data_IF_901326104124
#
_entry.id   IF_901326104124
#
_cell.length_a   1.000
_cell.length_b   1.000
_cell.length_c   1.000
_cell.angle_alpha   90.00
_cell.angle_beta   90.00
_cell.angle_gamma   90.00
#
_symmetry.space_group_name_H-M   'P 1'
#
loop_
_entity.id
_entity.type
_entity.pdbx_description
1 polymer ?
#
# COMPACT_ATOMS: atom_id res chain seq x y z
N UNK A 1 10.92 10.92 22.98
CA UNK A 1 10.25 10.49 21.53
C UNK A 1 8.97 10.92 22.25
N UNK A 2 7.70 12.12 22.05
CA UNK A 2 6.35 12.12 22.27
C UNK A 2 5.64 10.62 22.34
N UNK A 3 4.93 10.25 23.18
CA UNK A 3 4.44 8.72 22.86
C UNK A 3 3.60 9.24 21.47
N UNK A 4 2.76 8.41 20.81
CA UNK A 4 1.46 8.82 19.75
C UNK A 4 0.22 8.82 20.65
N UNK A 5 -0.37 9.76 20.16
CA UNK A 5 -2.05 10.23 21.50
C UNK A 5 -2.80 8.81 21.59
N UNK A 6 -3.09 8.78 22.63
CA UNK A 6 -3.87 7.41 22.84
C UNK A 6 -5.17 7.47 21.97
N UNK A 7 -5.61 8.38 21.70
CA UNK A 7 -6.83 8.39 20.40
C UNK A 7 -6.29 7.88 19.53
N UNK A 8 -5.39 7.73 18.63
CA UNK A 8 -5.17 7.16 17.98
C UNK A 8 -5.48 5.54 16.87
N UNK A 9 -5.31 4.92 18.57
CA UNK A 9 -6.35 3.62 18.46
C UNK A 9 -7.58 3.48 18.22
N UNK A 10 -8.66 4.22 18.92
CA UNK A 10 -9.84 4.25 18.93
C UNK A 10 -10.85 5.29 17.74
N UNK A 11 -9.87 6.00 17.19
CA UNK A 11 -9.81 6.54 15.57
C UNK A 11 -9.61 5.81 14.52
N UNK A 12 -8.74 4.62 14.92
CA UNK A 12 -8.33 3.66 13.68
C UNK A 12 -9.09 2.43 13.67
N UNK A 13 -10.05 1.95 15.17
CA UNK A 13 -11.23 1.63 15.41
C UNK A 13 -12.50 1.64 14.93
N UNK A 14 -12.81 2.81 14.93
CA UNK A 14 -13.49 3.35 14.39
C UNK A 14 -13.71 3.22 12.96
N UNK A 15 -12.80 3.63 12.44
CA UNK A 15 -12.62 3.80 11.09
C UNK A 15 -12.33 2.67 10.40
N UNK A 16 -12.13 1.53 10.78
CA UNK A 16 -12.29 -0.31 10.55
C UNK A 16 -13.61 -0.41 11.05
N UNK A 17 -14.41 -0.05 12.25
CA UNK A 17 -15.91 -0.23 12.23
C UNK A 17 -16.76 0.35 10.93
N UNK A 18 -16.29 1.43 10.47
CA UNK A 18 -17.04 2.27 9.49
C UNK A 18 -17.07 1.37 8.14
N UNK A 19 -15.61 1.53 7.72
CA UNK A 19 -15.49 0.37 6.65
C UNK A 19 -16.24 -0.93 6.56
N UNK A 20 -16.81 -1.73 7.44
CA UNK A 20 -17.54 -2.72 7.67
C UNK A 20 -19.16 -2.52 7.52
N UNK A 21 -19.23 -1.30 7.44
CA UNK A 21 -20.91 -0.71 7.83
C UNK A 21 -21.51 -0.85 6.42
N UNK A 22 -22.81 -0.75 6.20
CA UNK A 22 -23.44 -1.37 5.06
C UNK A 22 -23.65 0.24 4.09
N UNK A 23 -23.60 0.90 5.12
CA UNK A 23 -24.32 2.66 5.10
C UNK A 23 -22.21 2.88 4.22
N UNK A 24 -21.40 2.84 4.71
CA UNK A 24 -19.78 3.13 3.94
C UNK A 24 -19.62 2.19 2.26
N UNK A 25 -20.28 0.53 2.72
CA UNK A 25 -20.17 0.17 1.28
C UNK A 25 -20.99 1.01 0.54
N UNK A 26 -22.15 1.65 0.28
CA UNK A 26 -22.67 2.12 -0.44
C UNK A 26 -22.60 3.51 -1.01
N UNK A 27 -21.94 3.84 -0.22
CA UNK A 27 -21.40 5.27 -0.18
C UNK A 27 -20.14 5.30 -1.03
N UNK A 28 -19.42 3.93 -1.34
CA UNK A 28 -18.19 3.93 -2.05
C UNK A 28 -18.88 2.89 -2.77
N UNK A 29 -18.34 3.18 -4.32
CA UNK A 29 -18.33 2.73 -5.43
C UNK A 29 -17.66 1.36 -5.27
N UNK A 30 -18.65 0.34 -5.86
CA UNK A 30 -17.51 -0.84 -5.82
C UNK A 30 -16.16 -0.75 -6.26
N UNK A 31 -15.29 -0.82 -5.57
CA UNK A 31 -13.42 -0.37 -5.40
C UNK A 31 -12.68 -2.29 -6.09
N UNK A 32 -12.06 -2.43 -7.38
CA UNK A 32 -11.03 -2.89 -7.31
C UNK A 32 -10.52 -1.72 -8.06
N UNK A 33 -8.99 -1.17 -7.20
CA UNK A 33 -7.93 -0.68 -8.20
C UNK A 33 -7.44 -2.16 -9.47
N UNK A 34 -8.09 -1.20 -10.45
CA UNK A 34 -7.51 -1.98 -11.77
C UNK A 34 -6.49 -2.33 -11.98
N UNK A 35 -5.35 -3.18 -10.83
CA UNK A 35 -4.58 -3.70 -11.02
C UNK A 35 -3.75 -3.91 -12.36
N UNK A 36 -2.03 -3.63 -12.35
CA UNK A 36 -1.31 -3.78 -13.91
C UNK A 36 -1.29 -5.08 -14.10
N UNK A 37 -1.97 -6.19 -15.04
CA UNK A 37 -1.62 -7.64 -15.00
C UNK A 37 -0.17 -8.13 -15.12
N UNK A 38 0.53 -7.17 -15.52
CA UNK A 38 2.09 -7.39 -16.47
C UNK A 38 2.92 -6.73 -14.63
N UNK A 39 2.20 -6.77 -13.75
CA UNK A 39 3.00 -6.65 -12.55
C UNK A 39 3.37 -7.80 -11.42
N UNK A 40 4.45 -7.65 -12.03
CA UNK A 40 5.28 -9.14 -11.29
C UNK A 40 5.11 -9.41 -9.75
N UNK A 41 4.28 -10.10 -9.04
CA UNK A 41 4.47 -11.08 -7.69
C UNK A 41 5.31 -11.46 -7.14
N UNK A 42 5.40 -11.72 -5.78
CA UNK A 42 6.11 -12.27 -5.13
C UNK A 42 5.87 -14.06 -5.93
N UNK A 43 7.14 -14.56 -6.24
CA UNK A 43 7.21 -16.08 -6.34
C UNK A 43 6.68 -16.91 -5.93
N UNK A 44 5.79 -18.01 -6.07
CA UNK A 44 5.04 -18.77 -5.76
C UNK A 44 6.10 -19.55 -4.93
N UNK A 45 7.25 -20.09 -5.17
CA UNK A 45 8.11 -20.97 -4.79
C UNK A 45 9.11 -20.20 -3.40
N UNK A 46 8.90 -18.97 -2.69
CA UNK A 46 8.88 -18.59 -1.33
C UNK A 46 8.44 -19.73 -0.32
N UNK A 47 8.38 -20.80 -0.44
CA UNK A 47 8.49 -21.64 0.59
C UNK A 47 9.21 -21.01 2.33
N UNK A 48 8.15 -21.03 3.09
CA UNK A 48 8.74 -20.93 4.53
C UNK A 48 7.72 -19.73 5.04
N UNK A 49 8.21 -19.09 6.07
CA UNK A 49 7.17 -18.11 6.97
C UNK A 49 7.60 -16.58 5.53
N UNK A 50 6.36 -15.89 5.31
CA UNK A 50 5.97 -14.44 4.99
C UNK A 50 5.39 -13.68 5.73
N UNK A 51 6.02 -12.99 5.59
CA UNK A 51 5.32 -11.61 6.16
C UNK A 51 4.29 -10.98 4.82
N UNK A 52 3.15 -10.38 5.61
CA UNK A 52 2.15 -9.27 4.58
C UNK A 52 2.10 -7.97 5.68
N UNK A 53 3.18 -6.95 5.74
CA UNK A 53 3.09 -5.47 6.20
C UNK A 53 1.80 -4.62 5.54
N UNK A 54 0.99 -4.14 6.78
CA UNK A 54 -0.41 -3.24 6.63
C UNK A 54 -1.35 -4.07 5.90
N UNK A 55 -1.59 -5.47 6.01
CA UNK A 55 -2.11 -6.00 5.81
C UNK A 55 -3.98 -6.41 6.62
N UNK A 56 -4.03 -5.71 7.14
CA UNK A 56 -4.84 -5.77 7.98
C UNK A 56 -6.53 -6.18 7.38
N UNK A 57 -6.27 -5.25 6.13
CA UNK A 57 -7.45 -5.73 4.97
C UNK A 57 -7.80 -6.81 3.82
N UNK A 58 -6.36 -7.26 3.87
CA UNK A 58 -6.25 -8.45 2.69
C UNK A 58 -6.49 -9.54 2.93
N UNK A 59 -6.97 -10.38 2.07
CA UNK A 59 -6.67 -11.45 1.77
C UNK A 59 -5.66 -12.24 2.69
N UNK A 60 -5.69 -13.18 3.50
CA UNK A 60 -4.87 -14.33 4.23
C UNK A 60 -4.41 -15.27 3.33
N UNK A 61 -2.75 -15.22 3.18
CA UNK A 61 -2.31 -15.90 2.00
C UNK A 61 -1.77 -17.14 3.13
N UNK A 62 -1.82 -18.10 2.70
CA UNK A 62 -1.09 -19.33 3.20
C UNK A 62 0.30 -19.02 3.25
N UNK A 63 0.67 -19.42 4.48
CA UNK A 63 2.38 -19.25 4.95
C UNK A 63 2.12 -17.94 5.34
N UNK A 64 1.57 -16.62 5.42
CA UNK A 64 1.91 -15.27 5.33
C UNK A 64 1.56 -15.22 7.23
N UNK A 65 1.94 -14.57 7.77
CA UNK A 65 1.95 -14.12 9.18
C UNK A 65 1.47 -12.19 8.59
N UNK A 66 0.30 -11.39 9.12
CA UNK A 66 0.34 -9.93 9.08
C UNK A 66 0.26 -9.47 10.43
N UNK A 67 1.32 -8.32 9.60
CA UNK A 67 1.74 -7.81 10.72
C UNK A 67 1.23 -6.18 10.20
N UNK A 68 0.85 -5.55 11.28
CA UNK A 68 0.42 -4.25 11.41
C UNK A 68 0.45 -3.22 12.51
N UNK A 69 0.96 -2.18 12.47
CA UNK A 69 0.95 -1.02 13.65
C UNK A 69 0.34 -1.48 14.88
N UNK A 70 -1.33 -1.54 14.67
CA UNK A 70 -2.26 -2.05 15.98
C UNK A 70 -2.65 -3.86 15.68
N UNK A 71 -3.32 -3.83 17.05
CA UNK A 71 -4.00 -5.26 16.82
C UNK A 71 -5.61 -4.86 16.27
N UNK A 72 -5.64 -5.66 15.14
CA UNK A 72 -7.27 -5.62 14.55
C UNK A 72 -7.18 -6.92 14.66
N UNK A 73 -9.01 -7.40 14.33
CA UNK A 73 -9.09 -8.16 13.37
C UNK A 73 -8.45 -8.74 12.08
N UNK A 74 -7.86 -9.78 11.84
CA UNK A 74 -6.90 -10.62 10.85
C UNK A 74 -5.40 -10.00 10.73
N UNK A 75 -5.05 -9.34 12.03
CA UNK A 75 -3.54 -9.42 12.00
C UNK A 75 -3.02 -10.36 12.91
N UNK A 76 -2.10 -11.04 12.66
CA UNK A 76 -1.68 -12.05 13.61
C UNK A 76 -0.73 -11.31 14.53
N UNK A 77 0.38 -9.95 14.38
CA UNK A 77 1.33 -9.92 15.09
C UNK A 77 1.28 -8.41 15.03
N UNK A 78 1.05 -7.35 16.20
CA UNK A 78 1.11 -6.13 15.92
C UNK A 78 2.34 -5.47 16.68
N UNK A 79 3.00 -4.59 15.53
CA UNK A 79 4.48 -3.83 15.53
C UNK A 79 4.34 -3.08 14.98
N UNK A 80 5.60 -2.24 15.03
CA UNK A 80 6.07 -1.07 13.98
C UNK A 80 7.20 -1.65 12.97
N UNK A 81 6.49 -1.26 11.68
CA UNK A 81 7.97 -1.98 10.67
C UNK A 81 8.96 -1.32 10.73
N UNK A 82 9.63 -0.36 11.40
CA UNK A 82 10.76 -0.12 11.99
C UNK A 82 11.16 -0.71 12.83
N UNK A 83 10.37 -1.71 13.75
CA UNK A 83 10.95 -2.22 14.83
C UNK A 83 10.54 -3.80 14.73
N UNK A 84 10.68 -4.50 14.18
CA UNK A 84 9.88 -5.59 13.47
C UNK A 84 10.24 -7.32 14.64
N UNK A 85 9.22 -8.21 15.44
CA UNK A 85 9.39 -8.83 16.26
C UNK A 85 9.75 -10.06 15.65
N UNK A 86 11.02 -10.12 14.62
CA UNK A 86 10.96 -11.18 13.96
C UNK A 86 12.82 -11.47 14.15
N UNK A 87 13.22 -12.72 14.14
CA UNK A 87 15.07 -12.95 13.96
C UNK A 87 15.46 -12.19 12.30
N UNK A 88 16.55 -12.01 12.31
CA UNK A 88 17.29 -11.66 11.39
C UNK A 88 17.28 -12.94 10.26
N UNK A 89 17.32 -12.96 8.83
CA UNK A 89 17.25 -13.86 8.02
C UNK A 89 16.04 -15.05 8.84
N UNK A 90 15.32 -14.49 9.02
CA UNK A 90 14.18 -15.78 9.57
C UNK A 90 12.72 -15.94 8.30
N UNK A 91 12.38 -14.90 7.57
CA UNK A 91 11.40 -14.45 6.46
C UNK A 91 11.83 -14.65 5.15
N UNK A 92 11.05 -15.69 4.92
CA UNK A 92 11.21 -15.89 3.12
C UNK A 92 10.91 -14.94 2.07
N UNK A 93 9.73 -14.09 2.37
CA UNK A 93 9.28 -13.33 1.19
C UNK A 93 8.20 -12.60 2.57
N UNK A 94 8.41 -11.37 1.59
CA UNK A 94 7.74 -9.89 2.17
C UNK A 94 6.81 -9.16 1.35
N UNK A 95 5.34 -9.24 1.53
CA UNK A 95 4.63 -8.41 0.80
C UNK A 95 4.16 -7.28 1.69
N UNK A 96 4.65 -5.48 1.40
CA UNK A 96 4.36 -4.21 2.19
C UNK A 96 3.86 -4.02 1.08
N UNK A 97 2.62 -3.45 1.08
CA UNK A 97 1.54 -2.54 0.09
C UNK A 97 0.85 -1.34 1.13
N UNK A 98 1.30 -0.60 0.73
CA UNK A 98 0.93 1.18 0.60
C UNK A 98 0.95 1.57 2.67
N UNK A 99 2.22 1.08 3.07
CA UNK A 99 2.63 1.32 4.30
C UNK A 99 3.74 2.49 4.64
N UNK A 100 4.71 2.64 3.70
CA UNK A 100 6.08 3.42 3.59
C UNK A 100 5.43 4.94 4.04
N UNK A 101 5.00 5.44 2.71
CA UNK A 101 3.96 6.36 2.89
C UNK A 101 3.62 7.05 4.33
N UNK A 102 3.22 5.92 5.25
CA UNK A 102 2.12 5.78 6.81
C UNK A 102 3.84 6.05 7.41
N UNK A 103 5.00 6.06 7.06
CA UNK A 103 6.14 5.68 7.93
C UNK A 103 6.88 6.66 7.95
N UNK A 104 7.71 7.40 9.51
CA UNK A 104 8.32 8.61 9.33
C UNK A 104 10.17 8.97 9.03
N UNK A 105 10.40 7.34 8.82
CA UNK A 105 11.83 7.01 8.77
C UNK A 105 11.60 5.16 7.47
N UNK A 106 11.11 5.86 6.30
CA UNK A 106 11.24 4.50 5.44
C UNK A 106 12.39 4.24 5.04
N UNK A 107 13.45 4.92 5.37
CA UNK A 107 14.81 3.61 5.43
C UNK A 107 14.88 2.84 6.45
N UNK A 108 14.91 3.29 7.61
CA UNK A 108 14.51 2.37 9.19
C UNK A 108 13.52 1.09 8.61
N UNK A 109 12.52 1.41 7.94
CA UNK A 109 11.71 0.32 7.78
C UNK A 109 12.42 -0.53 6.76
N UNK A 110 12.50 -0.37 5.71
CA UNK A 110 13.16 -1.17 4.78
C UNK A 110 14.67 -1.83 5.47
N UNK A 111 15.06 -0.99 5.97
CA UNK A 111 16.31 -1.73 6.41
C UNK A 111 15.91 -3.13 7.75
N UNK A 112 14.99 -2.65 8.52
CA UNK A 112 14.29 -3.49 9.09
C UNK A 112 13.50 -4.75 8.41
N UNK A 113 12.70 -4.40 6.95
CA UNK A 113 12.09 -5.73 6.51
C UNK A 113 13.22 -6.11 5.90
N UNK A 114 14.37 -5.87 5.22
CA UNK A 114 15.57 -6.83 4.47
C UNK A 114 16.26 -7.13 5.77
N UNK A 115 16.65 -6.77 7.17
CA UNK A 115 17.17 -7.52 8.24
C UNK A 115 16.36 -9.10 8.47
N UNK A 116 15.18 -9.04 8.75
CA UNK A 116 14.41 -9.87 8.45
C UNK A 116 14.58 -10.99 7.45
N UNK A 117 14.50 -10.53 5.84
CA UNK A 117 14.35 -11.19 5.04
C UNK A 117 15.79 -11.89 4.94
N UNK A 118 15.59 -13.27 4.94
CA UNK A 118 16.75 -14.62 4.47
C UNK A 118 17.22 -13.93 3.27
N UNK A 119 18.77 -14.23 3.20
CA UNK A 119 19.30 -14.06 1.74
C UNK A 119 18.72 -14.61 0.55
N UNK A 120 18.59 -13.99 -0.80
CA UNK A 120 18.04 -14.69 -1.63
C UNK A 120 16.46 -14.51 -1.27
N UNK A 121 15.56 -14.08 -0.44
CA UNK A 121 14.17 -14.04 -0.17
C UNK A 121 13.94 -13.03 -1.27
N UNK A 122 12.68 -12.63 -0.98
CA UNK A 122 11.72 -11.31 -1.57
C UNK A 122 10.84 -10.46 -1.20
N UNK A 123 11.17 -9.42 -1.48
CA UNK A 123 10.47 -8.26 -0.70
C UNK A 123 9.91 -7.93 -2.30
N UNK A 124 8.35 -7.07 -1.99
CA UNK A 124 7.12 -6.54 -2.90
C UNK A 124 7.15 -5.33 -2.41
N UNK A 125 7.31 -4.65 -2.57
CA UNK A 125 7.04 -3.09 -2.28
C UNK A 125 6.43 -2.22 -2.86
N UNK A 126 4.72 -2.00 -2.53
CA UNK A 126 3.92 -1.05 -3.09
C UNK A 126 3.61 0.36 -2.75
N UNK A 127 3.51 1.38 -3.33
CA UNK A 127 3.08 2.62 -3.01
C UNK A 127 2.63 3.62 -3.94
N UNK A 128 2.34 4.37 -3.31
CA UNK A 128 1.47 5.86 -3.47
C UNK A 128 2.72 6.35 -4.66
N UNK A 129 2.26 6.87 -5.64
CA UNK A 129 3.25 7.80 -6.47
C UNK A 129 2.11 8.95 -6.77
N UNK A 130 0.82 8.91 -7.40
CA UNK A 130 0.23 10.19 -7.65
C UNK A 130 -1.40 9.95 -7.24
N UNK A 131 -1.73 9.83 -6.00
CA UNK A 131 -2.96 10.08 -5.07
C UNK A 131 -3.22 11.21 -4.28
N UNK A 132 -4.23 11.32 -4.13
CA UNK A 132 -4.57 12.32 -2.98
C UNK A 132 -4.41 11.97 -1.37
N UNK A 133 -3.78 12.86 -0.38
CA UNK A 133 -3.22 13.45 0.58
C UNK A 133 -4.56 12.33 1.64
N UNK A 134 -3.95 11.12 1.97
CA UNK A 134 -4.89 10.43 2.78
C UNK A 134 -4.05 9.77 4.24
N UNK A 135 -4.29 10.64 4.90
CA UNK A 135 -3.14 10.29 6.52
C UNK A 135 -3.77 9.21 6.86
N UNK A 136 -3.33 8.18 7.66
CA UNK A 136 -3.46 6.81 8.35
C UNK A 136 -2.72 6.12 8.85
N UNK A 137 -2.10 6.69 9.87
CA UNK A 137 -2.58 7.90 10.80
C UNK A 137 -2.24 8.66 10.21
N UNK A 138 -0.74 9.22 9.68
CA UNK A 138 -0.18 10.01 9.02
C UNK A 138 0.65 9.26 7.03
N UNK A 139 0.72 10.60 6.68
CA UNK A 139 0.67 10.70 5.55
C UNK A 139 2.33 11.42 4.94
N UNK A 140 3.44 10.90 4.55
CA UNK A 140 4.77 11.91 4.62
C UNK A 140 4.82 11.62 3.26
N UNK A 141 4.92 10.68 2.32
CA UNK A 141 5.85 10.02 1.61
C UNK A 141 5.18 10.27 0.00
N UNK A 142 5.57 10.28 -0.88
CA UNK A 142 5.17 9.50 -2.41
C UNK A 142 6.85 9.24 -2.91
N UNK A 143 6.62 8.13 -3.61
CA UNK A 143 7.89 8.37 -4.53
C UNK A 143 7.53 8.17 -6.14
N UNK A 144 8.74 7.88 -6.40
CA UNK A 144 8.77 7.65 -8.31
C UNK A 144 9.70 6.00 -8.19
N UNK A 145 9.59 5.74 -9.46
CA UNK A 145 9.69 4.36 -9.26
C UNK A 145 11.34 4.31 -9.23
N UNK A 146 12.14 5.22 -9.50
CA UNK A 146 13.78 5.16 -9.51
C UNK A 146 13.88 5.61 -8.15
N UNK A 147 13.25 6.42 -6.99
CA UNK A 147 13.52 6.76 -6.25
C UNK A 147 13.00 5.41 -5.15
N UNK A 148 12.28 4.93 -5.30
CA UNK A 148 11.79 3.71 -4.34
C UNK A 148 12.87 2.44 -4.84
N UNK A 149 13.00 2.56 -6.28
CA UNK A 149 14.79 1.43 -6.69
C UNK A 149 15.72 1.76 -6.07
N UNK A 150 15.97 3.33 -5.22
CA UNK A 150 17.30 3.66 -4.82
C UNK A 150 16.94 3.25 -3.62
N UNK A 151 15.61 3.49 -2.70
CA UNK A 151 15.85 3.55 -1.22
C UNK A 151 15.77 1.87 -1.13
N UNK A 152 15.49 0.46 -1.83
CA UNK A 152 15.47 -0.54 -1.70
C UNK A 152 17.17 -0.91 -2.19
N UNK A 153 17.55 -0.95 -3.23
CA UNK A 153 19.12 -0.81 -3.48
C UNK A 153 20.09 -0.57 -2.31
N UNK A 154 20.15 0.66 -1.68
CA UNK A 154 20.45 1.46 -0.45
C UNK A 154 20.63 0.12 0.74
N UNK A 155 19.80 -1.08 0.57
CA UNK A 155 20.12 -1.55 1.75
C UNK A 155 20.20 -3.64 1.26
N UNK A 156 21.13 -3.32 0.62
CA UNK A 156 21.50 -4.74 -0.11
C UNK A 156 20.51 -5.99 -0.79
N UNK A 157 19.73 -5.18 -1.57
CA UNK A 157 18.61 -5.93 -2.15
C UNK A 157 18.71 -5.28 -4.24
N UNK A 158 18.85 -6.16 -4.58
CA UNK A 158 18.40 -6.37 -6.12
C UNK A 158 17.48 -5.83 -6.65
N UNK A 159 17.29 -4.99 -7.48
CA UNK A 159 15.39 -5.21 -7.96
C UNK A 159 15.39 -5.88 -9.22
N UNK A 160 14.08 -6.76 -9.35
CA UNK A 160 14.10 -7.69 -10.17
C UNK A 160 13.11 -7.52 -10.79
N UNK A 161 11.91 -6.47 -10.41
CA UNK A 161 11.29 -5.89 -11.26
C UNK A 161 10.69 -4.37 -11.23
N UNK A 162 10.05 -3.20 -11.96
CA UNK A 162 9.53 -2.52 -10.96
C UNK A 162 8.94 -1.82 -12.04
N UNK A 163 7.42 -0.91 -11.57
CA UNK A 163 6.36 -0.62 -12.82
C UNK A 163 5.57 0.09 -11.89
N UNK A 164 4.25 -0.02 -12.74
CA UNK A 164 3.22 1.08 -12.12
C UNK A 164 1.92 -0.18 -11.77
N UNK A 165 1.70 -0.18 -10.62
CA UNK A 165 0.78 -0.95 -9.70
C UNK A 165 -0.61 -1.02 -10.15
N UNK A 166 -0.98 0.58 -10.10
CA UNK A 166 -2.29 0.96 -10.55
C UNK A 166 -2.19 2.27 -11.19
N UNK A 167 -2.98 2.37 -12.30
CA UNK A 167 -3.46 3.23 -13.86
C UNK A 167 -3.53 4.25 -13.63
N UNK A 168 -3.44 5.20 -14.94
CA UNK A 168 -3.49 6.62 -14.96
C UNK A 168 -5.60 6.97 -14.60
N UNK A 169 -5.72 6.22 -14.75
CA UNK A 169 -7.50 6.40 -15.12
C UNK A 169 -7.36 6.88 -13.43
N UNK A 170 -6.74 5.75 -12.14
CA UNK A 170 -7.58 5.63 -10.96
C UNK A 170 -6.51 6.69 -10.18
N UNK A 171 -5.62 7.72 -10.84
CA UNK A 171 -5.49 8.76 -10.43
C UNK A 171 -6.24 10.08 -10.95
N UNK A 172 -6.29 9.90 -12.07
CA UNK A 172 -7.54 10.74 -12.50
C UNK A 172 -8.80 10.87 -11.74
N UNK A 173 -9.30 9.38 -11.72
CA UNK A 173 -10.55 9.79 -10.42
C UNK A 173 -10.60 9.61 -9.52
N UNK A 174 -9.31 9.53 -8.56
CA UNK A 174 -9.08 10.20 -6.97
C UNK A 174 -8.92 11.30 -6.89
N UNK A 175 -8.60 12.00 -7.76
CA UNK A 175 -8.28 13.56 -8.23
C UNK A 175 -9.73 14.25 -8.34
N UNK A 176 -10.21 13.69 -9.07
CA UNK A 176 -11.77 14.11 -9.68
C UNK A 176 -12.47 13.89 -9.02
N UNK A 177 -12.95 13.07 -7.87
CA UNK A 177 -13.77 13.06 -6.59
C UNK A 177 -13.35 13.24 -5.29
N UNK A 178 -11.83 14.03 -4.99
CA UNK A 178 -11.47 14.62 -4.25
C UNK A 178 -11.70 16.43 -4.79
N UNK A 179 -11.66 16.45 -5.78
CA UNK A 179 -11.87 18.14 -6.20
C UNK A 179 -13.84 18.43 -6.12
N UNK A 180 -14.11 17.18 -6.68
CA UNK A 180 -15.84 17.74 -6.27
C UNK A 180 -16.07 17.52 -4.84
N UNK A 181 -15.57 17.31 -3.76
CA UNK A 181 -15.81 16.99 -2.54
C UNK A 181 -15.10 18.40 -1.98
N UNK A 182 -14.13 19.02 -2.47
CA UNK A 182 -13.88 20.36 -1.97
C UNK A 182 -14.80 21.70 -2.48
N UNK A 183 -15.36 21.50 -4.05
CA UNK A 183 -16.15 22.47 -4.27
C UNK A 183 -17.56 22.78 -3.97
N UNK A 184 -18.08 21.14 -3.17
CA UNK A 184 -19.09 21.09 -2.64
C UNK A 184 -19.42 22.25 -0.92
N UNK A 185 -20.31 22.49 -0.37
CA UNK A 185 -20.45 22.86 1.03
C UNK A 185 -19.75 21.86 1.48
N UNK A 186 -19.22 21.98 2.76
CA UNK A 186 -18.57 20.93 3.52
C UNK A 186 -19.41 20.06 4.72
N UNK A 187 -20.78 20.54 4.42
CA UNK A 187 -22.04 19.04 4.91
C UNK A 187 -22.31 18.37 4.02
N UNK A 188 -21.92 19.05 2.09
CA UNK A 188 -22.23 17.94 1.56
C UNK A 188 -21.37 17.49 0.57
N UNK A 189 -19.65 17.54 1.20
CA UNK A 189 -18.84 16.96 0.42
C UNK A 189 -18.20 15.65 0.29
N UNK A 190 -18.98 15.17 1.54
CA UNK A 190 -18.81 13.11 1.27
C UNK A 190 -20.31 12.95 0.24
N UNK A 191 -21.05 13.33 0.18
CA UNK A 191 -21.78 13.12 -0.49
C UNK A 191 -21.81 13.41 -1.98
N UNK A 192 -20.95 14.00 -2.03
CA UNK A 192 -20.08 14.60 -3.19
C UNK A 192 -19.31 14.00 -3.93
N UNK A 193 -18.50 13.07 -2.95
CA UNK A 193 -17.56 12.67 -3.57
C UNK A 193 -17.93 10.79 -3.82
N UNK A 194 -18.75 10.37 -3.18
CA UNK A 194 -19.76 9.49 -3.50
C UNK A 194 -21.11 9.62 -4.29
N UNK A 195 -21.19 10.47 -5.01
CA UNK A 195 -21.86 10.58 -6.02
C UNK A 195 -20.97 10.45 -7.79
N UNK A 196 -19.77 11.57 -7.38
CA UNK A 196 -19.04 11.50 -8.44
C UNK A 196 -18.22 10.56 -8.71
N UNK A 197 -17.80 9.56 -7.55
CA UNK A 197 -17.25 8.04 -7.64
C UNK A 197 -18.06 7.46 -8.65
N UNK A 198 -19.65 7.21 -7.83
CA UNK A 198 -20.98 6.27 -8.66
C UNK A 198 -20.63 6.69 -10.05
N UNK A 199 -20.87 7.89 -10.44
CA UNK A 199 -20.65 8.39 -11.68
C UNK A 199 -19.43 7.84 -12.58
N UNK A 200 -18.47 8.40 -12.23
CA UNK A 200 -16.77 7.79 -13.13
C UNK A 200 -16.52 6.43 -12.21
N UNK A 201 -16.94 5.71 -11.65
CA UNK A 201 -16.42 3.87 -11.43
C UNK A 201 -16.21 3.47 -12.54
N UNK A 202 -17.03 3.06 -13.66
CA UNK A 202 -16.30 2.69 -14.93
C UNK A 202 -15.56 2.60 -15.56
N UNK A 203 -15.21 3.75 -15.70
CA UNK A 203 -13.55 4.77 -16.51
C UNK A 203 -12.28 3.97 -16.03
N UNK A 204 -12.22 3.25 -14.85
CA UNK A 204 -11.25 2.62 -14.16
C UNK A 204 -10.72 1.43 -14.82
N UNK A 205 -12.19 0.47 -15.73
CA UNK A 205 -11.80 -0.46 -16.47
C UNK A 205 -10.67 -0.07 -17.49
N UNK A 206 -10.49 1.49 -17.83
CA UNK A 206 -9.53 1.96 -18.66
C UNK A 206 -7.92 1.75 -18.49
N UNK A 207 -8.48 1.31 -17.38
CA UNK A 207 -6.32 0.72 -16.69
C UNK A 207 -6.11 -0.71 -17.44
N UNK A 208 -7.04 -1.09 -17.58
CA UNK A 208 -6.91 -2.51 -18.37
C UNK A 208 -5.53 -2.28 -19.58
N UNK A 209 -6.23 -1.77 -20.29
CA UNK A 209 -5.44 -0.59 -21.30
C UNK A 209 -4.24 -0.05 -20.87
N UNK A 210 -4.55 1.06 -20.44
CA UNK A 210 -3.67 1.64 -20.28
C UNK A 210 -2.64 1.34 -19.41
N UNK A 211 -2.60 0.87 -18.51
CA UNK A 211 -1.66 0.07 -17.82
C UNK A 211 -0.10 -0.22 -18.43
N UNK A 212 -0.54 -0.94 -20.06
CA UNK A 212 0.21 -1.53 -20.77
C UNK A 212 1.33 0.02 -21.64
N UNK A 213 0.75 0.80 -21.73
CA UNK A 213 1.39 1.88 -22.40
C UNK A 213 2.71 2.01 -21.73
N UNK A 214 3.89 2.42 -22.61
CA UNK A 214 4.97 3.02 -22.09
C UNK A 214 4.81 3.95 -21.14
N UNK A 215 4.06 5.15 -21.25
CA UNK A 215 3.88 5.85 -20.21
C UNK A 215 2.72 6.19 -19.40
N UNK A 216 2.54 4.80 -18.91
CA UNK A 216 1.53 4.90 -17.77
C UNK A 216 2.53 5.40 -16.32
N UNK A 217 3.14 5.35 -16.09
CA UNK A 217 3.98 5.66 -15.21
C UNK A 217 4.08 7.25 -15.01
N UNK A 218 3.75 8.18 -15.61
CA UNK A 218 3.35 9.67 -15.83
C UNK A 218 2.39 10.15 -15.13
N UNK A 219 1.49 9.04 -14.88
CA UNK A 219 0.01 9.29 -14.11
C UNK A 219 -0.09 8.20 -13.59
N UNK A 220 0.89 7.31 -12.73
CA UNK A 220 0.54 6.00 -12.35
C UNK A 220 0.09 6.46 -10.59
N UNK A 221 -1.04 5.78 -10.43
CA UNK A 221 -1.49 6.27 -9.16
C UNK A 221 -0.56 5.60 -7.87
N UNK A 222 -0.13 4.22 -8.30
CA UNK A 222 0.50 3.67 -7.22
C UNK A 222 1.70 2.67 -7.95
N UNK A 223 2.97 2.79 -7.74
CA UNK A 223 3.83 1.85 -8.42
C UNK A 223 4.06 0.90 -7.34
N UNK A 224 4.80 -0.01 -7.63
CA UNK A 224 6.05 -1.17 -7.22
C UNK A 224 7.16 -1.55 -7.40
N UNK A 225 7.76 -1.89 -6.80
CA UNK A 225 8.91 -2.31 -6.69
C UNK A 225 9.24 -3.97 -6.36
N UNK A 226 9.59 -4.97 -7.10
CA UNK A 226 9.85 -6.46 -6.79
C UNK A 226 11.51 -6.45 -6.28
N UNK A 227 11.88 -6.44 -5.18
CA UNK A 227 13.66 -6.36 -5.02
C UNK A 227 13.69 -7.94 -4.77
N UNK A 228 15.08 -8.49 -4.50
CA UNK A 228 15.83 -10.21 -4.09
C UNK A 228 17.00 -9.63 -3.02
N UNK A 229 17.02 -10.09 -1.84
CA UNK A 229 17.94 -9.68 -0.94
C UNK A 229 19.30 -10.76 -1.49
N UNK A 230 20.03 -9.55 -1.54
CA UNK A 230 21.63 -10.55 -1.78
C UNK A 230 21.90 -11.70 -1.27
N UNK A 231 22.29 -13.00 -1.69
CA UNK A 231 22.99 -13.56 -0.82
C UNK A 231 24.42 -12.70 -0.72
N UNK A 232 25.12 -12.75 0.57
CA UNK A 232 26.53 -12.57 1.20
C UNK A 232 27.50 -13.55 0.56
#
# INVERSE_FOLDING_TARGET
MPEPPADSNAEMLAHYRQRESRRYRIMRAPLPLVHNPREKKLPPSAEGLGLLIGGACAPRWHGFVTVDLDAYPGVDVAGDVQALPFRDNSVTAIECDAVLEHVRNPLLAVEELVRVLRPGGYIHVAVPFNQPFHAYPSDFHRWTIPGLEELLTSTRCDVVDSGVRAGPTATMLAYFCEYCRILAPESLGKLAYAAANWLVWPLRYLDRWLNRKPNAHILANCIYVLARKREV
#
